data_IF_736232401396
#
_entry.id   IF_736232401396
#
_cell.length_a   1.000
_cell.length_b   1.000
_cell.length_c   1.000
_cell.angle_alpha   90.00
_cell.angle_beta   90.00
_cell.angle_gamma   90.00
#
_symmetry.space_group_name_H-M   'P 1'
#
loop_
_entity.id
_entity.type
_entity.pdbx_description
1 polymer ?
#
# COMPACT_ATOMS: atom_id res chain seq x y z
N UNK A 1 5.38 -2.14 -0.52
CA UNK A 1 4.92 -1.32 0.49
C UNK A 1 3.39 -1.89 1.44
N UNK A 2 3.19 -0.68 2.36
CA UNK A 2 1.57 -0.71 2.68
C UNK A 2 0.91 0.21 3.06
N UNK A 3 -0.10 0.55 3.06
CA UNK A 3 -0.86 2.17 3.83
C UNK A 3 0.00 1.89 5.51
N UNK A 4 0.05 1.25 6.44
CA UNK A 4 0.51 0.69 7.54
C UNK A 4 1.48 1.81 7.37
N UNK A 5 2.24 1.72 6.40
CA UNK A 5 3.71 2.65 6.57
C UNK A 5 3.44 4.24 6.34
N UNK A 6 2.26 4.78 6.02
CA UNK A 6 1.57 6.05 5.69
C UNK A 6 0.91 6.27 6.74
N UNK A 7 -0.48 5.73 7.47
CA UNK A 7 -0.83 6.33 8.43
C UNK A 7 -1.25 5.42 9.79
N UNK A 8 -0.32 4.52 9.92
CA UNK A 8 -0.06 3.47 10.98
C UNK A 8 -1.32 2.07 10.93
N UNK A 9 -1.12 1.36 11.90
CA UNK A 9 -1.86 -0.09 11.78
C UNK A 9 -1.27 -0.70 13.26
N UNK A 10 -2.82 -0.34 14.13
CA UNK A 10 -2.78 -0.87 15.69
C UNK A 10 -2.20 -2.52 16.11
N UNK A 11 -0.79 -2.48 16.54
CA UNK A 11 -0.24 -3.84 16.68
C UNK A 11 0.53 -3.90 15.94
N UNK A 12 0.66 -3.19 14.44
CA UNK A 12 1.36 -3.36 13.50
C UNK A 12 3.05 -2.62 13.17
N UNK A 13 3.31 -1.84 14.45
CA UNK A 13 4.68 -1.11 14.45
C UNK A 13 5.88 -1.50 13.80
N UNK A 14 6.45 -2.51 13.70
CA UNK A 14 7.34 -3.43 13.21
C UNK A 14 6.62 -3.82 11.45
N UNK A 15 5.42 -3.96 11.04
CA UNK A 15 5.36 -3.82 9.82
C UNK A 15 5.37 -2.76 9.53
N UNK A 16 5.13 -1.20 9.73
CA UNK A 16 4.81 -0.21 9.24
C UNK A 16 6.51 0.50 9.15
N UNK A 17 7.44 0.05 10.47
CA UNK A 17 8.61 0.60 9.96
C UNK A 17 9.40 -0.56 8.70
N UNK A 18 9.06 -1.91 8.60
CA UNK A 18 9.55 -2.21 7.44
C UNK A 18 8.87 -1.66 5.71
N UNK A 19 7.96 -1.48 5.76
CA UNK A 19 7.43 -0.97 4.79
C UNK A 19 7.85 0.71 4.44
N UNK A 20 8.05 1.44 5.58
CA UNK A 20 8.37 2.84 5.85
C UNK A 20 9.97 2.79 5.39
N UNK A 21 10.75 1.77 5.56
CA UNK A 21 11.90 1.52 4.78
C UNK A 21 12.14 1.43 3.67
N UNK A 22 11.22 0.29 2.61
CA UNK A 22 11.09 0.58 1.26
C UNK A 22 10.66 1.78 0.54
N UNK A 23 9.86 2.84 1.02
CA UNK A 23 9.40 4.10 0.93
C UNK A 23 10.61 4.79 0.87
N UNK A 24 11.35 4.76 2.07
CA UNK A 24 12.63 5.47 1.77
C UNK A 24 13.76 4.92 0.72
N UNK A 25 13.34 3.69 0.64
CA UNK A 25 14.83 2.97 -0.54
C UNK A 25 14.28 3.80 -1.89
N UNK A 26 12.82 3.95 -1.99
CA UNK A 26 12.48 4.31 -3.37
C UNK A 26 12.87 5.56 -3.83
N UNK A 27 12.85 6.46 -2.61
CA UNK A 27 13.14 8.19 -2.96
C UNK A 27 14.45 7.87 -2.83
N UNK A 28 15.83 7.08 -1.95
CA UNK A 28 16.63 7.21 -2.22
C UNK A 28 17.44 6.91 -3.52
N UNK A 29 17.14 5.38 -4.31
CA UNK A 29 17.66 5.23 -5.42
C UNK A 29 17.17 6.41 -6.64
N UNK A 30 15.76 7.34 -6.10
CA UNK A 30 15.59 8.69 -7.50
C UNK A 30 16.35 9.03 -7.36
N UNK A 31 16.86 9.48 -6.04
CA UNK A 31 18.06 10.72 -6.39
C UNK A 31 19.60 10.26 -6.72
N UNK A 32 19.62 8.77 -6.50
CA UNK A 32 20.76 8.19 -7.45
C UNK A 32 20.36 8.15 -8.70
N UNK A 33 19.56 8.68 -9.62
CA UNK A 33 18.96 8.46 -10.69
C UNK A 33 18.73 7.26 -11.04
N UNK A 34 18.72 6.42 -10.52
CA UNK A 34 18.40 5.28 -10.35
C UNK A 34 16.79 4.46 -10.26
N UNK A 35 15.65 3.79 -11.19
CA UNK A 35 14.60 3.72 -11.38
C UNK A 35 14.25 2.57 -9.56
N UNK A 36 12.92 3.41 -9.25
CA UNK A 36 12.64 2.11 -8.13
C UNK A 36 11.36 3.23 -8.16
N UNK A 37 10.05 2.52 -7.32
CA UNK A 37 8.55 2.15 -7.35
C UNK A 37 8.30 1.89 -6.43
N UNK A 38 7.95 2.35 -4.89
CA UNK A 38 7.35 2.16 -3.82
C UNK A 38 5.92 2.43 -4.05
N UNK A 39 5.01 1.12 -3.51
CA UNK A 39 3.10 1.25 -4.21
C UNK A 39 3.05 0.45 -2.22
N UNK A 40 2.10 1.83 -1.79
CA UNK A 40 1.65 1.30 -0.56
C UNK A 40 0.25 0.89 -0.32
N UNK A 41 0.43 -0.57 -0.69
CA UNK A 41 -0.95 -1.01 -1.10
C UNK A 41 -2.06 -1.23 0.09
N UNK A 42 -3.38 -0.47 0.02
CA UNK A 42 -4.55 -1.23 0.89
C UNK A 42 -4.79 -3.04 0.64
N UNK A 43 -5.65 -3.38 1.30
CA UNK A 43 -6.06 -4.52 1.46
C UNK A 43 -6.44 -5.13 0.27
N UNK A 44 -5.78 -6.50 -0.17
CA UNK A 44 -6.36 -7.26 -1.24
C UNK A 44 -7.43 -8.50 -1.36
N UNK A 45 -8.35 -8.80 -2.23
CA UNK A 45 -9.05 -9.47 -2.06
C UNK A 45 -8.59 -10.88 -2.68
N UNK A 46 -9.23 -11.79 -2.29
CA UNK A 46 -8.84 -13.26 -3.10
C UNK A 46 -7.78 -13.94 -2.24
N UNK A 47 -7.56 -13.64 -1.12
CA UNK A 47 -6.43 -13.98 -0.10
C UNK A 47 -5.22 -13.16 -0.06
N UNK A 48 -3.95 -13.69 0.50
CA UNK A 48 -2.90 -12.70 0.31
C UNK A 48 -2.37 -12.41 2.20
N UNK A 49 -1.67 -11.46 2.68
CA UNK A 49 -1.40 -11.46 3.68
C UNK A 49 -2.81 -10.71 4.71
N UNK A 50 -3.57 -10.21 3.97
CA UNK A 50 -4.81 -10.06 5.02
C UNK A 50 -5.56 -11.08 5.02
N UNK A 51 -5.72 -11.21 6.32
CA UNK A 51 -7.04 -13.18 6.17
C UNK A 51 -8.35 -11.90 6.57
N UNK A 52 -9.59 -12.79 6.13
CA UNK A 52 -10.64 -12.80 6.08
C UNK A 52 -10.95 -11.47 6.95
N UNK A 53 -10.36 -12.26 8.67
CA UNK A 53 -11.11 -11.15 9.72
C UNK A 53 -10.32 -9.86 9.64
N UNK A 54 -8.82 -10.06 9.12
CA UNK A 54 -8.58 -8.51 9.07
C UNK A 54 -8.88 -7.51 7.70
N UNK A 55 -9.41 -8.52 6.96
CA UNK A 55 -10.18 -7.50 6.20
C UNK A 55 -11.44 -7.15 6.04
N UNK A 56 -12.38 -7.70 6.94
CA UNK A 56 -13.78 -7.32 8.28
C UNK A 56 -13.44 -6.08 9.06
N UNK A 57 -12.04 -6.28 9.55
CA UNK A 57 -11.53 -4.91 10.83
C UNK A 57 -11.46 -3.59 9.54
N UNK A 58 -10.78 -4.02 9.01
CA UNK A 58 -10.18 -2.74 7.49
C UNK A 58 -11.68 -1.87 7.04
N UNK A 59 -12.43 -2.93 6.78
CA UNK A 59 -13.65 -2.19 6.20
C UNK A 59 -14.45 -1.16 7.55
N UNK A 60 -14.48 -1.84 8.93
CA UNK A 60 -14.89 -1.29 9.70
C UNK A 60 -14.37 0.14 9.92
N UNK A 61 -13.04 0.24 9.45
CA UNK A 61 -12.78 1.57 9.83
C UNK A 61 -12.31 2.39 8.18
N UNK A 62 -13.13 2.03 7.14
CA UNK A 62 -13.29 2.92 6.13
C UNK A 62 -12.52 2.14 4.96
N UNK A 63 -11.42 1.36 5.02
CA UNK A 63 -10.22 0.72 4.17
C UNK A 63 -11.47 -0.46 3.80
N UNK A 64 -11.63 -0.27 2.02
CA UNK A 64 -11.75 -1.55 1.42
C UNK A 64 -11.05 -2.17 1.27
N UNK A 65 -11.24 -3.36 0.03
CA UNK A 65 -10.69 -4.42 -0.66
C UNK A 65 -9.91 -3.91 -2.10
N UNK A 66 -9.08 -4.44 -2.52
CA UNK A 66 -8.41 -4.21 -3.69
C UNK A 66 -9.38 -5.16 -4.53
N UNK A 67 -9.93 -5.64 -5.78
CA UNK A 67 -9.82 -6.64 -6.64
C UNK A 67 -8.58 -6.62 -6.75
N UNK A 68 -7.56 -7.65 -7.55
CA UNK A 68 -6.25 -8.46 -7.81
C UNK A 68 -6.16 -7.55 -9.59
N UNK A 69 -7.30 -7.86 -10.23
CA UNK A 69 -6.97 -7.54 -11.61
C UNK A 69 -7.06 -5.68 -11.56
N UNK A 70 -7.98 -4.86 -10.63
CA UNK A 70 -7.90 -3.65 -10.55
C UNK A 70 -6.32 -3.12 -9.78
N UNK A 71 -5.97 -3.94 -8.93
CA UNK A 71 -4.72 -3.77 -8.38
C UNK A 71 -3.38 -4.05 -9.04
N UNK A 72 -3.69 -5.13 -9.94
CA UNK A 72 -2.68 -4.81 -11.50
C UNK A 72 -2.79 -4.03 -12.48
N UNK A 73 -3.53 -3.89 -13.03
CA UNK A 73 -3.96 -2.47 -13.85
C UNK A 73 -3.61 -1.38 -13.05
N UNK A 74 -3.41 -1.09 -11.82
CA UNK A 74 -3.01 0.03 -11.57
C UNK A 74 -1.30 0.09 -11.29
N UNK A 75 -0.65 -1.13 -10.99
CA UNK A 75 0.65 -1.31 -10.79
C UNK A 75 1.40 -1.77 -12.26
N UNK A 76 0.46 -1.97 -13.56
CA UNK A 76 0.95 -1.93 -14.76
C UNK A 76 1.17 0.06 -15.41
N UNK A 77 0.23 0.24 -15.06
CA UNK A 77 0.00 1.90 -15.29
C UNK A 77 1.47 3.07 -14.74
N UNK A 78 1.42 2.39 -13.56
CA UNK A 78 2.80 2.95 -12.14
C UNK A 78 4.32 2.54 -13.36
N UNK A 79 4.06 1.44 -13.17
CA UNK A 79 5.58 0.75 -14.06
C UNK A 79 5.88 2.18 -15.19
N UNK A 80 7.01 2.60 -15.11
CA UNK A 80 7.52 3.17 -16.43
C UNK A 80 7.32 4.35 -16.19
N UNK A 81 6.39 5.02 -14.71
CA UNK A 81 6.63 6.54 -14.47
C UNK A 81 7.76 7.03 -13.84
N UNK A 82 8.03 8.21 -13.63
CA UNK A 82 9.06 8.76 -12.82
C UNK A 82 8.73 9.20 -11.07
N UNK A 83 7.39 8.03 -10.85
CA UNK A 83 6.86 8.48 -9.26
C UNK A 83 7.95 7.19 -8.75
N UNK A 84 8.02 8.06 -7.86
CA UNK A 84 8.84 7.45 -6.23
C UNK A 84 7.82 6.81 -5.72
N UNK A 85 7.21 7.22 -4.91
CA UNK A 85 5.81 6.53 -3.99
C UNK A 85 4.37 6.99 -4.76
N UNK A 86 3.56 6.01 -4.11
CA UNK A 86 2.10 6.31 -4.19
C UNK A 86 1.20 5.56 -3.34
N UNK A 87 0.52 5.91 -3.11
CA UNK A 87 -0.56 5.33 -2.18
C UNK A 87 -1.80 4.41 -3.02
N UNK A 88 -1.96 3.19 -2.76
CA UNK A 88 -2.92 2.74 -3.21
C UNK A 88 -4.03 2.30 -2.43
N UNK A 89 -5.12 2.70 -2.28
CA UNK A 89 -6.21 2.19 -1.21
C UNK A 89 -7.39 3.01 -1.35
N UNK A 90 -8.34 1.70 -1.43
CA UNK A 90 -9.94 2.10 -1.33
C UNK A 90 -10.13 2.48 -0.10
N UNK A 91 -10.78 3.84 -0.19
CA UNK A 91 -11.39 4.63 1.41
C UNK A 91 -12.20 5.07 1.19
N UNK A 92 -13.63 4.63 1.89
CA UNK A 92 -14.79 5.38 2.07
C UNK A 92 -14.41 6.26 3.40
N UNK A 93 -14.32 7.87 3.20
CA UNK A 93 -13.84 8.80 3.42
C UNK A 93 -15.02 9.16 4.56
N UNK A 94 -16.30 8.76 4.13
CA UNK A 94 -17.24 9.04 5.81
C UNK A 94 -16.58 8.33 6.55
N UNK A 95 -16.32 6.74 6.93
CA UNK A 95 -15.93 6.17 7.91
C UNK A 95 -14.70 6.39 8.56
N UNK A 96 -13.45 6.53 7.57
CA UNK A 96 -12.07 6.21 7.88
C UNK A 96 -11.88 7.96 8.40
#
# INVERSE_FOLDING_TARGET
>A
SSIASIWGSKGKGHYAAGNAFLDALAHYRQSMGLPALSLNWGAWAEGGMASATIQTLLKQVGIEVWQPSEALDLLSRLLGTSIAQITAARVNWDVF
#
